data_IF_287686342279
#
_entry.id   IF_287686342279
#
_cell.length_a   1.000
_cell.length_b   1.000
_cell.length_c   1.000
_cell.angle_alpha   90.00
_cell.angle_beta   90.00
_cell.angle_gamma   90.00
#
_symmetry.space_group_name_H-M   'P 1'
#
loop_
_entity.id
_entity.type
_entity.pdbx_description
1 polymer ?
#
# COMPACT_ATOMS: atom_id res chain seq x y z
N UNK A 1 -35.06 32.30 1.33
CA UNK A 1 -36.55 31.56 1.64
C UNK A 1 -36.71 30.82 0.86
N UNK A 2 -36.90 29.35 0.37
CA UNK A 2 -36.76 28.69 1.68
C UNK A 2 -35.65 27.56 1.01
N UNK A 3 -34.33 27.40 1.88
CA UNK A 3 -33.40 26.79 1.57
C UNK A 3 -33.65 25.21 1.96
N UNK A 4 -35.03 24.38 1.31
CA UNK A 4 -35.31 23.05 2.00
C UNK A 4 -35.08 22.33 0.64
N UNK A 5 -33.87 22.17 0.06
CA UNK A 5 -33.62 20.60 -0.69
C UNK A 5 -33.89 19.62 -0.20
N UNK A 6 -34.79 18.89 -0.28
CA UNK A 6 -35.00 18.03 0.70
C UNK A 6 -33.76 16.93 0.67
N UNK A 7 -32.83 17.44 1.30
CA UNK A 7 -31.71 16.05 1.82
C UNK A 7 -32.23 14.65 2.50
N UNK A 8 -32.11 13.98 1.29
CA UNK A 8 -32.20 12.53 1.61
C UNK A 8 -31.50 11.73 2.31
N UNK A 9 -31.84 11.66 3.69
CA UNK A 9 -30.85 10.95 4.94
C UNK A 9 -30.66 9.62 4.43
N UNK A 10 -31.72 8.67 3.86
CA UNK A 10 -31.75 7.69 3.34
C UNK A 10 -30.76 7.83 2.01
N UNK A 11 -30.74 8.58 1.45
CA UNK A 11 -29.58 8.63 0.38
C UNK A 11 -27.92 8.72 1.19
N UNK A 12 -27.98 9.63 1.44
CA UNK A 12 -26.48 9.86 2.20
C UNK A 12 -26.20 9.10 2.95
N UNK A 13 -27.31 8.57 3.64
CA UNK A 13 -26.75 6.77 4.50
C UNK A 13 -26.34 6.01 3.41
N UNK A 14 -27.04 5.81 2.30
CA UNK A 14 -26.60 4.43 1.40
C UNK A 14 -25.46 4.41 0.48
N UNK A 15 -25.02 6.07 0.55
CA UNK A 15 -23.84 6.07 -0.92
C UNK A 15 -22.72 6.16 0.53
N UNK A 16 -22.24 6.87 1.62
CA UNK A 16 -21.49 6.51 2.77
C UNK A 16 -21.32 5.06 2.99
N UNK A 17 -22.70 4.42 3.22
CA UNK A 17 -22.30 2.74 3.50
C UNK A 17 -21.56 1.77 2.50
N UNK A 18 -22.11 2.33 1.53
CA UNK A 18 -21.18 1.77 -0.05
C UNK A 18 -20.04 1.92 -0.50
N UNK A 19 -19.64 3.04 0.02
CA UNK A 19 -18.61 3.90 -0.56
C UNK A 19 -17.42 3.40 0.90
N UNK A 20 -17.84 3.41 2.37
CA UNK A 20 -17.18 2.84 2.95
C UNK A 20 -17.09 1.52 2.98
N UNK A 21 -17.70 0.60 2.65
CA UNK A 21 -17.62 -0.91 2.02
C UNK A 21 -16.62 -1.20 1.14
N UNK A 22 -16.70 -0.43 0.04
CA UNK A 22 -15.69 -0.57 -0.61
C UNK A 22 -14.32 -0.74 -0.48
N UNK A 23 -14.30 0.85 0.24
CA UNK A 23 -12.92 0.83 0.84
C UNK A 23 -12.15 0.42 1.78
N UNK A 24 -13.02 -0.68 3.05
CA UNK A 24 -12.58 -0.97 3.76
C UNK A 24 -12.51 -2.84 2.67
N UNK A 25 -13.05 -3.03 1.82
CA UNK A 25 -13.10 -4.20 1.10
C UNK A 25 -11.93 -4.30 0.46
N UNK A 26 -11.36 -3.36 -0.22
CA UNK A 26 -9.98 -2.71 -0.87
C UNK A 26 -9.08 -2.65 -0.32
N UNK A 27 -9.03 -2.02 0.95
CA UNK A 27 -8.20 -1.82 1.99
C UNK A 27 -7.83 -2.95 2.50
N UNK A 28 -8.96 -3.64 2.83
CA UNK A 28 -8.60 -5.21 3.38
C UNK A 28 -7.32 -6.25 2.62
N UNK A 29 -8.06 -6.54 1.18
CA UNK A 29 -7.27 -7.09 0.53
C UNK A 29 -5.92 -6.27 0.22
N UNK A 30 -5.55 -5.36 0.07
CA UNK A 30 -4.31 -4.84 0.01
C UNK A 30 -3.53 -4.65 1.39
N UNK A 31 -3.81 -4.94 2.30
CA UNK A 31 -3.38 -5.14 3.62
C UNK A 31 -2.89 -6.62 3.57
N UNK A 32 -3.76 -7.64 2.72
CA UNK A 32 -3.52 -9.15 3.23
C UNK A 32 -4.44 -9.34 4.43
N UNK A 33 -5.20 -8.82 4.76
CA UNK A 33 -5.66 -9.76 6.34
C UNK A 33 -7.24 -10.43 5.55
N UNK A 34 -7.23 -11.27 6.38
CA UNK A 34 -8.88 -11.95 6.08
C UNK A 34 -10.14 -11.35 6.05
N UNK A 35 -10.49 -10.68 5.27
CA UNK A 35 -11.48 -9.89 5.09
C UNK A 35 -12.84 -10.40 5.48
N UNK A 36 -13.78 -10.10 6.07
CA UNK A 36 -15.11 -10.93 6.92
C UNK A 36 -16.30 -9.98 6.27
N UNK A 37 -16.89 -10.31 4.99
CA UNK A 37 -18.09 -9.27 4.93
C UNK A 37 -18.89 -8.91 6.00
N UNK A 38 -19.20 -8.99 7.07
CA UNK A 38 -20.51 -8.80 7.89
C UNK A 38 -19.57 -7.67 9.52
N UNK A 39 -18.07 -7.58 8.86
CA UNK A 39 -17.35 -6.76 9.59
C UNK A 39 -17.67 -5.96 9.38
N UNK A 40 -17.36 -5.79 7.42
CA UNK A 40 -16.77 -4.65 7.07
C UNK A 40 -18.82 -3.88 7.11
N UNK A 41 -19.58 -4.78 6.71
CA UNK A 41 -20.86 -3.88 7.08
C UNK A 41 -21.07 -3.06 7.72
N UNK A 42 -20.41 -3.83 9.33
CA UNK A 42 -21.03 -3.20 10.55
C UNK A 42 -19.92 -2.07 10.78
N UNK A 43 -19.02 -2.02 9.98
CA UNK A 43 -18.33 -1.00 10.32
C UNK A 43 -18.34 -0.15 9.26
N UNK A 44 -18.66 -0.30 7.88
CA UNK A 44 -19.56 0.84 6.73
C UNK A 44 -20.80 1.31 7.47
N UNK A 45 -21.94 0.39 8.27
CA UNK A 45 -23.04 1.34 8.84
C UNK A 45 -22.76 2.01 9.99
N UNK A 46 -21.53 2.06 10.88
CA UNK A 46 -21.36 3.12 11.91
C UNK A 46 -20.62 4.52 11.40
N UNK A 47 -19.81 3.56 10.16
CA UNK A 47 -19.42 4.81 9.02
C UNK A 47 -20.05 6.00 8.73
N UNK A 48 -21.25 5.44 8.29
CA UNK A 48 -22.83 5.77 7.27
C UNK A 48 -23.26 6.69 8.31
N UNK A 49 -24.07 6.14 9.66
CA UNK A 49 -24.24 6.74 10.95
C UNK A 49 -23.41 7.62 11.57
N UNK A 50 -22.38 7.66 11.49
CA UNK A 50 -21.42 9.23 12.22
C UNK A 50 -21.67 10.41 10.82
N UNK A 51 -21.29 9.63 9.55
CA UNK A 51 -21.56 11.03 8.47
C UNK A 51 -22.78 11.80 9.09
N UNK A 52 -23.88 10.94 8.94
CA UNK A 52 -24.83 11.41 8.66
C UNK A 52 -25.51 12.21 10.01
N UNK A 53 -25.30 11.96 11.48
CA UNK A 53 -25.27 12.68 12.57
C UNK A 53 -24.17 13.40 12.50
N UNK A 54 -22.80 13.65 12.25
CA UNK A 54 -21.99 15.00 11.52
C UNK A 54 -23.57 15.93 11.32
N UNK A 55 -24.20 16.06 10.05
CA UNK A 55 -24.59 16.90 8.66
C UNK A 55 -25.66 17.40 9.96
N UNK A 56 -26.38 16.56 10.82
CA UNK A 56 -27.63 17.24 11.86
C UNK A 56 -27.55 17.89 12.70
N UNK A 57 -26.28 17.37 13.80
CA UNK A 57 -26.44 17.48 14.76
C UNK A 57 -24.80 18.64 14.72
N UNK A 58 -25.57 19.86 14.67
CA UNK A 58 -24.09 21.05 14.41
C UNK A 58 -23.20 20.97 15.95
N UNK A 59 -22.68 19.80 16.28
CA UNK A 59 -21.53 19.49 17.47
C UNK A 59 -19.95 20.09 17.02
N UNK A 60 -20.10 21.11 17.00
CA UNK A 60 -18.70 21.46 16.38
C UNK A 60 -17.17 20.63 16.66
N UNK A 61 -17.28 19.70 17.72
CA UNK A 61 -16.37 19.21 18.61
C UNK A 61 -15.78 17.59 17.64
N UNK A 62 -17.18 17.23 17.16
CA UNK A 62 -17.21 15.78 16.35
C UNK A 62 -17.37 15.84 15.23
N UNK A 63 -16.99 16.93 14.52
CA UNK A 63 -16.72 17.37 12.96
C UNK A 63 -15.03 17.60 13.50
N UNK A 64 -14.24 17.61 14.05
CA UNK A 64 -12.87 18.51 14.36
C UNK A 64 -12.07 17.44 13.41
N UNK A 65 -11.18 17.74 13.05
CA UNK A 65 -10.23 16.52 12.39
C UNK A 65 -9.61 15.68 12.69
N UNK A 66 -9.35 16.26 14.65
CA UNK A 66 -8.92 14.64 15.21
C UNK A 66 -9.87 13.66 15.84
N UNK A 67 -11.34 13.95 15.81
CA UNK A 67 -12.19 13.12 15.85
C UNK A 67 -12.28 12.20 14.69
N UNK A 68 -12.17 13.16 13.95
CA UNK A 68 -11.93 12.16 12.25
C UNK A 68 -11.11 10.96 12.30
N UNK A 69 -9.64 11.42 13.09
CA UNK A 69 -8.64 10.28 12.71
C UNK A 69 -9.07 9.21 14.14
N UNK A 70 -9.74 9.56 15.13
CA UNK A 70 -10.26 8.15 16.18
C UNK A 70 -11.12 7.29 15.61
N UNK A 71 -12.28 8.27 15.40
CA UNK A 71 -13.49 7.30 14.77
C UNK A 71 -13.00 6.11 13.65
N UNK A 72 -11.86 6.96 13.14
CA UNK A 72 -11.33 6.19 11.61
C UNK A 72 -10.84 4.50 11.92
N UNK A 73 -10.20 5.15 13.04
CA UNK A 73 -8.96 4.17 13.66
C UNK A 73 -10.00 3.02 14.41
N UNK A 74 -10.97 3.56 15.22
CA UNK A 74 -11.96 2.18 15.80
C UNK A 74 -12.74 2.27 14.72
N UNK A 75 -13.50 2.28 13.70
CA UNK A 75 -13.95 1.40 12.51
C UNK A 75 -12.80 0.66 11.58
N UNK A 76 -11.44 1.07 11.44
CA UNK A 76 -10.54 -0.23 11.07
C UNK A 76 -9.97 -1.46 12.13
N UNK A 77 -10.70 -1.07 13.18
CA UNK A 77 -10.29 -2.04 14.42
C UNK A 77 -11.61 -3.00 14.05
N UNK A 78 -12.86 -2.47 14.05
CA UNK A 78 -13.50 -3.39 13.62
C UNK A 78 -13.92 -4.05 12.72
N UNK A 79 -13.60 -3.42 11.72
CA UNK A 79 -13.64 -3.90 10.41
C UNK A 79 -12.61 -5.07 10.16
N UNK A 80 -11.31 -5.11 10.63
CA UNK A 80 -10.05 -6.10 10.76
C UNK A 80 -9.69 -7.35 11.86
N UNK A 81 -9.80 -6.31 13.00
CA UNK A 81 -8.94 -7.10 14.64
C UNK A 81 -7.81 -7.63 14.10
N UNK A 82 -7.04 -5.97 13.95
CA UNK A 82 -5.28 -6.53 13.23
C UNK A 82 -4.82 -7.13 14.76
N UNK A 83 -4.13 -7.92 14.79
CA UNK A 83 -3.33 -8.87 15.91
C UNK A 83 -1.89 -7.75 16.45
N UNK A 84 -1.63 -7.04 15.70
CA UNK A 84 -0.43 -6.49 16.08
C UNK A 84 -0.27 -4.92 15.79
N UNK A 85 0.17 -3.93 16.27
CA UNK A 85 0.13 -2.57 15.89
C UNK A 85 0.76 -2.39 14.86
N UNK A 86 1.69 -2.91 14.04
CA UNK A 86 2.04 -2.95 12.92
C UNK A 86 1.20 -3.33 11.87
N UNK A 87 0.27 -4.22 12.23
CA UNK A 87 -0.77 -4.42 11.00
C UNK A 87 -1.87 -3.92 11.14
N UNK A 88 -2.42 -2.67 11.92
CA UNK A 88 -3.04 -1.96 12.32
C UNK A 88 -2.78 -0.35 11.57
N UNK A 89 -1.76 -0.19 11.70
CA UNK A 89 -1.11 1.29 10.97
C UNK A 89 -1.19 0.95 10.01
N UNK A 90 -0.75 -0.27 9.02
CA UNK A 90 -0.65 -0.98 7.58
C UNK A 90 -2.31 -0.73 7.04
N UNK A 91 -3.04 -1.30 7.52
CA UNK A 91 -4.46 -1.57 7.36
C UNK A 91 -4.98 -0.52 7.66
N UNK A 92 -4.94 0.82 8.72
CA UNK A 92 -5.29 2.36 8.58
C UNK A 92 -4.76 3.22 7.03
N UNK A 93 -3.08 2.76 7.12
CA UNK A 93 -2.38 3.77 5.79
C UNK A 93 -3.10 3.39 4.60
N UNK A 94 -3.47 2.04 4.45
CA UNK A 94 -4.51 1.23 2.86
C UNK A 94 -5.49 1.94 3.28
N UNK A 95 -6.22 2.28 4.04
CA UNK A 95 -7.63 2.63 4.25
C UNK A 95 -7.81 4.34 3.83
N UNK A 96 -6.62 5.09 4.56
CA UNK A 96 -6.56 6.46 3.99
C UNK A 96 -6.41 6.35 2.34
N UNK A 97 -5.44 5.02 1.92
CA UNK A 97 -4.97 5.38 0.69
C UNK A 97 -5.63 4.68 -0.39
N UNK A 98 -6.79 4.00 0.02
CA UNK A 98 -7.99 4.13 -0.51
C UNK A 98 -8.73 4.81 -0.57
N UNK A 99 -8.91 5.22 0.10
CA UNK A 99 -9.95 6.82 0.40
C UNK A 99 -9.67 7.78 -0.40
N UNK A 100 -8.41 8.44 -0.61
CA UNK A 100 -8.34 9.56 -1.13
C UNK A 100 -7.69 9.33 -2.70
N UNK A 101 -7.62 8.06 -3.42
CA UNK A 101 -7.80 7.46 -4.62
C UNK A 101 -9.09 7.91 -5.03
N UNK A 102 -10.24 6.91 -4.36
CA UNK A 102 -11.57 6.72 -4.25
C UNK A 102 -12.16 8.35 -4.41
N UNK A 103 -12.23 9.44 -3.55
CA UNK A 103 -12.15 10.44 -3.84
C UNK A 103 -11.52 11.50 -4.87
N UNK A 104 -10.42 10.94 -5.32
CA UNK A 104 -9.47 11.66 -6.47
C UNK A 104 -10.75 11.30 -7.21
N UNK A 105 -10.90 9.66 -7.61
CA UNK A 105 -11.60 9.30 -8.98
C UNK A 105 -13.02 10.05 -8.93
N UNK A 106 -14.21 10.23 -8.06
CA UNK A 106 -14.95 10.91 -7.86
C UNK A 106 -15.13 11.97 -8.24
N UNK A 107 -13.86 12.99 -7.84
CA UNK A 107 -13.48 14.24 -8.06
C UNK A 107 -13.32 14.25 -9.79
N UNK A 108 -12.42 13.88 -10.04
CA UNK A 108 -12.10 13.46 -11.58
C UNK A 108 -13.09 13.13 -12.77
N UNK A 109 -13.57 11.82 -12.26
CA UNK A 109 -14.94 12.00 -13.38
C UNK A 109 -15.65 12.71 -13.21
N UNK A 110 -16.15 13.64 -11.96
CA UNK A 110 -17.15 14.44 -12.22
C UNK A 110 -16.40 16.04 -13.05
N UNK A 111 -14.87 16.36 -13.56
CA UNK A 111 -14.72 16.77 -14.16
C UNK A 111 -15.13 16.63 -15.86
N UNK A 112 -14.78 15.75 -15.25
CA UNK A 112 -14.53 14.67 -16.91
C UNK A 112 -15.40 14.69 -17.70
N UNK A 113 -16.46 14.40 -17.41
CA UNK A 113 -18.57 14.03 -17.75
C UNK A 113 -18.98 15.44 -17.32
N UNK A 114 -18.55 16.89 -16.97
CA UNK A 114 -19.06 18.03 -17.22
C UNK A 114 -19.62 18.43 -17.79
N UNK A 115 -19.13 18.51 -18.99
CA UNK A 115 -20.16 19.27 -20.69
C UNK A 115 -20.53 18.04 -20.99
N UNK A 116 -20.17 16.67 -20.34
CA UNK A 116 -21.28 15.59 -21.39
C UNK A 116 -23.32 16.24 -21.51
N UNK A 117 -23.59 15.93 -22.59
CA UNK A 117 -25.27 16.46 -22.50
C UNK A 117 -26.16 15.45 -21.72
N UNK A 118 -26.75 16.43 -20.77
CA UNK A 118 -27.21 16.02 -19.45
C UNK A 118 -28.81 14.95 -20.23
N UNK A 119 -28.94 14.37 -20.96
CA UNK A 119 -29.94 13.95 -21.66
C UNK A 119 -29.67 11.81 -21.80
N UNK A 120 -28.16 11.46 -21.78
CA UNK A 120 -27.84 10.95 -22.35
C UNK A 120 -27.54 9.44 -21.10
N UNK A 121 -26.99 10.15 -20.01
CA UNK A 121 -26.41 9.27 -18.68
C UNK A 121 -27.34 9.50 -17.59
N UNK A 122 -27.12 8.66 -16.83
CA UNK A 122 -28.26 8.75 -15.67
C UNK A 122 -27.66 9.83 -15.02
N UNK A 123 -28.45 10.32 -13.99
CA UNK A 123 -28.43 11.33 -13.37
C UNK A 123 -26.85 11.57 -12.61
N UNK A 124 -26.71 12.95 -13.01
CA UNK A 124 -24.69 13.06 -12.47
C UNK A 124 -24.41 13.03 -10.82
N UNK A 125 -25.67 12.77 -10.48
CA UNK A 125 -25.31 11.96 -8.94
C UNK A 125 -24.41 10.69 -8.86
N UNK A 126 -25.18 9.93 -9.96
CA UNK A 126 -24.52 8.39 -9.57
C UNK A 126 -23.71 8.02 -10.11
N UNK A 127 -23.13 9.38 -11.45
CA UNK A 127 -21.53 8.94 -12.11
C UNK A 127 -20.20 8.83 -11.47
N UNK A 128 -20.39 9.69 -10.20
CA UNK A 128 -19.37 9.55 -9.55
C UNK A 128 -19.25 8.56 -8.23
N UNK A 129 -19.85 8.21 -8.25
CA UNK A 129 -20.32 6.98 -7.36
C UNK A 129 -19.83 6.41 -7.63
N UNK A 130 -19.94 5.42 -9.01
CA UNK A 130 -19.80 4.52 -9.91
C UNK A 130 -18.02 4.60 -10.02
N UNK A 131 -17.64 5.91 -10.49
CA UNK A 131 -16.13 6.51 -10.77
C UNK A 131 -15.55 5.37 -9.67
N UNK A 132 -15.68 5.97 -8.20
CA UNK A 132 -14.94 5.45 -7.00
C UNK A 132 -15.10 4.04 -7.01
N UNK A 133 -16.35 3.94 -7.22
CA UNK A 133 -16.74 1.88 -6.60
C UNK A 133 -15.61 1.28 -7.36
N UNK A 134 -15.77 2.10 -9.02
CA UNK A 134 -14.94 1.06 -9.91
C UNK A 134 -13.71 1.35 -9.72
N UNK A 135 -12.65 2.75 -9.03
CA UNK A 135 -11.95 2.53 -8.78
C UNK A 135 -11.10 1.68 -7.68
N UNK A 136 -12.10 1.70 -6.59
CA UNK A 136 -11.89 0.69 -4.90
C UNK A 136 -11.83 -0.68 -5.64
N UNK A 137 -12.70 -1.10 -6.66
CA UNK A 137 -13.19 -2.54 -6.73
C UNK A 137 -11.81 -2.72 -7.97
N UNK A 138 -10.88 -1.69 -8.46
CA UNK A 138 -9.81 -2.12 -9.42
C UNK A 138 -8.40 -2.20 -8.23
N UNK A 139 -8.31 -1.25 -7.26
CA UNK A 139 -7.31 -1.57 -6.30
C UNK A 139 -7.25 -2.55 -5.63
N UNK A 140 -8.53 -3.13 -5.16
CA UNK A 140 -8.81 -4.26 -4.26
C UNK A 140 -8.40 -5.53 -5.50
N UNK A 141 -8.50 -5.41 -6.53
CA UNK A 141 -8.40 -6.61 -7.42
C UNK A 141 -6.96 -6.75 -7.47
N UNK A 142 -6.15 -5.68 -8.72
CA UNK A 142 -5.00 -5.65 -9.12
C UNK A 142 -3.74 -4.65 -7.99
N UNK A 143 -4.31 -4.05 -7.20
CA UNK A 143 -3.64 -3.14 -6.47
C UNK A 143 -2.36 -4.27 -5.91
N UNK A 144 -3.36 -5.45 -4.84
CA UNK A 144 -2.03 -6.25 -4.41
C UNK A 144 -1.10 -6.50 -5.39
N UNK A 145 -1.10 -6.84 -6.43
CA UNK A 145 -0.22 -7.81 -8.11
C UNK A 145 0.60 -6.53 -8.33
N UNK A 146 0.16 -4.98 -7.97
CA UNK A 146 0.70 -4.46 -8.86
C UNK A 146 2.33 -3.86 -7.68
N UNK A 147 1.61 -3.78 -6.20
CA UNK A 147 2.71 -2.91 -5.49
C UNK A 147 3.17 -4.35 -5.04
N UNK A 148 3.04 -5.50 -5.00
CA UNK A 148 4.33 -6.84 -4.75
C UNK A 148 4.87 -7.20 -6.29
N UNK A 149 4.96 -6.65 -7.37
CA UNK A 149 5.32 -6.80 -8.29
C UNK A 149 6.12 -6.05 -9.04
N UNK A 150 5.64 -4.38 -9.03
CA UNK A 150 5.93 -3.58 -9.83
C UNK A 150 6.41 -2.51 -8.54
N UNK A 151 5.41 -2.12 -7.82
CA UNK A 151 6.62 -0.89 -6.63
C UNK A 151 7.72 -1.08 -5.47
N UNK A 152 7.29 -2.52 -4.99
CA UNK A 152 8.34 -2.91 -3.69
C UNK A 152 9.51 -3.20 -4.27
N UNK A 153 9.91 -3.96 -5.82
CA UNK A 153 10.98 -4.03 -6.01
C UNK A 153 11.45 -2.50 -6.69
N UNK A 154 10.56 -2.33 -7.51
CA UNK A 154 11.43 -0.45 -7.46
C UNK A 154 12.01 0.19 -6.41
N UNK A 155 11.19 0.05 -5.50
CA UNK A 155 11.54 1.32 -4.10
C UNK A 155 13.20 0.05 -3.82
N UNK A 156 13.24 -1.25 -3.53
CA UNK A 156 14.22 -1.92 -3.40
C UNK A 156 15.46 -1.72 -3.83
N UNK A 157 15.04 -1.56 -4.99
CA UNK A 157 16.65 -2.01 -6.15
C UNK A 157 17.12 -0.44 -6.39
N UNK A 158 18.41 -0.46 -5.90
CA UNK A 158 19.78 0.68 -5.97
C UNK A 158 20.82 0.57 -6.87
N UNK A 159 20.96 1.77 -7.44
CA UNK A 159 22.13 1.30 -8.03
C UNK A 159 23.45 1.46 -7.30
N UNK A 160 24.20 0.59 -7.39
CA UNK A 160 25.36 0.36 -6.27
C UNK A 160 26.41 0.53 -7.23
N UNK A 161 27.99 1.38 -6.51
CA UNK A 161 29.10 1.21 -7.06
C UNK A 161 30.21 0.87 -6.07
N UNK A 162 30.60 -0.22 -6.86
CA UNK A 162 31.92 -0.78 -5.59
C UNK A 162 33.44 -0.36 -6.43
N UNK A 163 34.10 0.18 -5.72
CA UNK A 163 35.69 0.08 -6.11
C UNK A 163 36.58 -0.40 -5.28
N UNK A 164 37.60 -0.81 -6.44
CA UNK A 164 38.69 -2.00 -5.89
C UNK A 164 39.88 -1.25 -6.65
N UNK A 165 40.33 -0.22 -5.48
CA UNK A 165 41.78 0.38 -5.50
C UNK A 165 41.46 1.44 -6.59
N UNK A 166 41.64 1.29 -7.95
CA UNK A 166 41.66 2.59 -8.92
C UNK A 166 40.11 1.47 -9.98
N UNK A 167 39.82 0.88 -9.98
CA UNK A 167 38.85 0.26 -10.83
C UNK A 167 37.47 0.06 -10.11
N UNK A 168 36.76 0.92 -11.02
CA UNK A 168 34.86 0.86 -10.32
C UNK A 168 33.76 -0.02 -11.18
N UNK A 169 33.05 -0.81 -10.80
CA UNK A 169 32.06 -1.72 -11.00
C UNK A 169 30.86 -1.17 -10.43
N UNK A 170 29.75 -1.09 -11.40
CA UNK A 170 28.33 -0.51 -11.36
C UNK A 170 27.04 -1.70 -11.64
N UNK A 171 26.46 -1.52 -10.50
CA UNK A 171 25.49 -2.47 -10.45
C UNK A 171 23.71 -2.40 -9.79
N UNK A 172 23.17 -3.27 -10.01
CA UNK A 172 22.00 -3.25 -9.29
C UNK A 172 21.84 -3.69 -8.54
N UNK A 173 21.66 -3.18 -6.81
CA UNK A 173 21.71 -3.98 -5.54
C UNK A 173 20.44 -3.73 -5.05
N UNK A 174 20.18 -4.80 -4.14
CA UNK A 174 18.53 -4.71 -3.67
C UNK A 174 18.68 -4.43 -2.21
N UNK A 175 18.31 -3.64 -1.80
CA UNK A 175 17.96 -3.67 -0.46
C UNK A 175 17.05 -4.60 0.39
N UNK A 176 17.87 -5.73 0.96
CA UNK A 176 17.19 -6.95 1.99
C UNK A 176 16.89 -6.67 3.02
N UNK A 177 15.97 -5.92 3.48
CA UNK A 177 15.81 -4.96 5.08
C UNK A 177 15.53 -6.47 6.20
N UNK A 178 15.78 -7.87 5.59
CA UNK A 178 15.98 -8.81 6.18
C UNK A 178 17.46 -9.16 6.59
N UNK A 179 18.71 -8.63 5.73
CA UNK A 179 20.16 -9.01 5.68
C UNK A 179 20.58 -8.27 6.79
N UNK A 180 21.02 -9.52 8.00
CA UNK A 180 21.63 -8.72 9.24
C UNK A 180 23.19 -9.30 9.61
N UNK A 181 23.75 -9.45 8.16
CA UNK A 181 24.84 -10.43 7.69
C UNK A 181 25.96 -8.97 8.40
N UNK A 182 26.68 -9.40 9.27
CA UNK A 182 27.85 -8.07 9.53
C UNK A 182 29.39 -8.91 9.51
N UNK A 183 30.13 -8.58 9.30
CA UNK A 183 31.47 -8.77 9.22
C UNK A 183 32.22 -9.15 10.91
N UNK A 184 32.52 -10.16 10.85
CA UNK A 184 32.69 -10.90 12.28
C UNK A 184 33.98 -9.89 13.16
N UNK A 185 34.76 -9.79 12.27
CA UNK A 185 35.47 -8.81 12.99
C UNK A 185 35.58 -7.02 12.91
N UNK A 186 34.53 -6.41 12.13
CA UNK A 186 34.89 -5.26 11.97
C UNK A 186 33.23 -4.66 12.77
N UNK A 187 32.24 -5.86 12.68
CA UNK A 187 30.57 -5.73 12.72
C UNK A 187 30.43 -4.60 12.05
N UNK A 188 30.64 -4.68 11.09
CA UNK A 188 30.06 -3.75 9.88
C UNK A 188 29.14 -4.34 8.50
N UNK A 189 27.98 -3.98 8.12
CA UNK A 189 27.12 -4.46 7.63
C UNK A 189 27.92 -4.44 6.65
N UNK A 190 27.18 -6.38 5.60
CA UNK A 190 27.55 -6.67 4.27
C UNK A 190 27.14 -6.75 3.17
N UNK A 191 27.74 -6.51 1.99
CA UNK A 191 27.13 -6.60 1.28
C UNK A 191 27.20 -7.88 -0.06
N UNK A 192 25.93 -8.57 -0.46
CA UNK A 192 26.46 -9.84 -0.93
C UNK A 192 26.24 -9.41 -2.49
N UNK A 193 27.10 -9.80 -3.36
CA UNK A 193 27.48 -9.48 -4.67
C UNK A 193 28.30 -11.28 -5.50
N UNK A 194 27.00 -11.38 -6.56
CA UNK A 194 27.25 -12.30 -7.57
C UNK A 194 28.89 -11.65 -7.77
N UNK A 195 29.83 -13.02 -8.14
CA UNK A 195 31.35 -13.07 -8.51
C UNK A 195 31.09 -12.39 -10.09
N UNK A 196 30.43 -12.89 -10.97
CA UNK A 196 30.15 -12.36 -12.84
C UNK A 196 30.10 -10.96 -12.50
N UNK A 197 29.09 -10.11 -11.78
CA UNK A 197 28.82 -8.71 -11.39
C UNK A 197 30.12 -8.01 -11.21
N UNK A 198 31.00 -8.30 -10.04
CA UNK A 198 32.22 -7.86 -9.77
C UNK A 198 33.56 -8.19 -10.47
N UNK A 199 33.21 -9.46 -10.97
CA UNK A 199 34.83 -10.04 -11.34
C UNK A 199 35.80 -8.96 -12.23
N UNK A 200 35.04 -8.24 -13.48
CA UNK A 200 35.50 -7.10 -13.93
C UNK A 200 36.44 -6.00 -13.58
N UNK A 201 35.94 -5.40 -12.34
CA UNK A 201 36.49 -4.59 -11.09
C UNK A 201 37.98 -5.33 -10.38
N UNK A 202 38.03 -6.18 -10.10
CA UNK A 202 39.29 -7.04 -9.62
C UNK A 202 40.55 -7.18 -10.28
N UNK A 203 41.26 -6.89 -10.02
CA UNK A 203 42.94 -7.23 -10.42
C UNK A 203 42.52 -8.61 -10.94
N UNK A 204 43.49 -8.87 -12.05
CA UNK A 204 43.49 -10.18 -12.25
C UNK A 204 44.54 -11.61 -11.58
N UNK A 205 45.21 -11.31 -10.64
CA UNK A 205 45.41 -11.81 -9.46
C UNK A 205 44.24 -12.67 -8.97
N UNK A 206 43.59 -11.64 -7.78
CA UNK A 206 42.52 -11.74 -7.11
C UNK A 206 41.57 -12.47 -7.96
N UNK A 207 41.38 -12.34 -9.51
CA UNK A 207 40.33 -12.76 -10.31
C UNK A 207 41.09 -14.27 -10.73
N UNK A 208 42.01 -14.76 -10.36
CA UNK A 208 42.69 -16.13 -10.88
C UNK A 208 42.52 -16.65 -9.54
N UNK A 209 42.98 -16.41 -8.44
CA UNK A 209 42.56 -17.06 -6.80
C UNK A 209 41.51 -17.40 -6.82
N UNK A 210 40.43 -16.16 -7.30
CA UNK A 210 38.73 -16.42 -7.33
C UNK A 210 38.26 -18.02 -8.10
N UNK A 211 39.02 -17.82 -8.83
CA UNK A 211 38.62 -19.04 -10.18
C UNK A 211 38.81 -20.13 -9.65
N UNK A 212 39.98 -20.18 -9.31
CA UNK A 212 40.90 -21.76 -8.83
C UNK A 212 39.95 -22.04 -7.68
N UNK A 213 39.17 -21.10 -6.71
CA UNK A 213 38.15 -21.92 -5.46
C UNK A 213 36.99 -21.85 -5.98
N UNK A 214 36.42 -21.43 -7.09
CA UNK A 214 34.91 -21.61 -7.64
C UNK A 214 34.57 -22.89 -7.98
N UNK A 215 35.26 -24.20 -7.67
CA UNK A 215 34.62 -25.50 -8.32
C UNK A 215 33.26 -25.34 -6.72
N UNK A 216 32.20 -25.83 -7.74
CA UNK A 216 31.16 -25.24 -6.86
C UNK A 216 31.11 -26.82 -5.85
N UNK A 217 31.46 -27.86 -5.82
CA UNK A 217 31.20 -28.49 -5.10
C UNK A 217 32.29 -28.66 -4.12
N UNK A 218 33.34 -28.13 -4.24
CA UNK A 218 34.48 -28.29 -2.61
C UNK A 218 33.95 -27.05 -1.47
N UNK A 219 32.88 -25.99 -1.97
CA UNK A 219 32.31 -24.60 -1.24
C UNK A 219 31.62 -25.55 0.27
N UNK A 220 30.66 -25.77 -0.60
CA UNK A 220 29.50 -26.99 0.29
C UNK A 220 30.01 -27.72 1.48
N UNK A 221 31.31 -28.83 0.68
CA UNK A 221 31.47 -29.49 1.51
C UNK A 221 32.79 -28.92 2.84
N UNK A 222 33.08 -27.54 2.29
CA UNK A 222 34.04 -26.97 3.45
C UNK A 222 32.97 -26.42 4.50
N UNK A 223 32.17 -25.73 3.73
CA UNK A 223 30.97 -25.66 4.96
C UNK A 223 30.40 -26.38 6.01
N UNK A 224 30.18 -27.97 5.02
CA UNK A 224 29.87 -28.96 6.15
C UNK A 224 30.52 -29.63 7.09
N UNK A 225 31.91 -29.92 6.68
CA UNK A 225 32.85 -29.86 7.75
C UNK A 225 33.15 -28.84 9.08
N UNK A 226 32.37 -27.26 8.53
CA UNK A 226 32.95 -26.90 10.35
C UNK A 226 31.68 -26.63 10.45
N UNK A 227 30.68 -27.48 10.70
CA UNK A 227 29.48 -27.50 11.60
C UNK A 227 29.67 -29.02 12.60
#
# INVERSE_FOLDING_TARGET
MDGNSPVYVDVIFLVNFIMDFFIFWAAGKLTGIRVVFGRLAVASALGAIYSVGCIFIHLSTWYSFPMKIIISGILVVLAYWPRSGAEFFKAWAYFYGVSFAMAGAVIGSSFLFRDWPAGVLPDFSYIWLGGGVICAVALGRYGDRVVREKIVPNLLQCPVQVRFGSNWCQGQGFIDTGNILTDPLTNQPVAIAEYQLISGCFPRDVRAVMESCLPEDSLFEALAQTS
#
